data_IF_654512224166
#
_entry.id   IF_654512224166
#
_cell.length_a   1.000
_cell.length_b   1.000
_cell.length_c   1.000
_cell.angle_alpha   90.00
_cell.angle_beta   90.00
_cell.angle_gamma   90.00
#
_symmetry.space_group_name_H-M   'P 1'
#
loop_
_entity.id
_entity.type
_entity.pdbx_description
1 polymer ?
#
# COMPACT_ATOMS: atom_id res chain seq x y z
N UNK A 1 -6.01 -22.88 -5.76
CA UNK A 1 -6.18 -22.67 -4.60
C UNK A 1 -4.85 -21.99 -4.17
N UNK A 2 -5.12 -21.56 -2.78
CA UNK A 2 -4.03 -20.71 -1.98
C UNK A 2 -3.06 -21.25 -1.63
N UNK A 3 -2.82 -22.03 -1.63
CA UNK A 3 -1.50 -23.60 -1.69
C UNK A 3 -1.35 -23.68 -3.14
N UNK A 4 -1.65 -23.28 -3.67
CA UNK A 4 -0.63 -23.33 -5.84
C UNK A 4 -0.28 -21.85 -5.85
N UNK A 5 -0.83 -21.09 -4.93
CA UNK A 5 -0.08 -19.86 -5.42
C UNK A 5 0.96 -19.59 -4.32
N UNK A 6 0.85 -19.85 -3.17
CA UNK A 6 2.01 -20.02 -2.34
C UNK A 6 3.18 -20.40 -2.49
N UNK A 7 3.11 -21.84 -3.07
CA UNK A 7 4.12 -22.97 -3.87
C UNK A 7 5.19 -21.84 -5.19
N UNK A 8 4.30 -21.16 -5.88
CA UNK A 8 4.86 -20.53 -6.70
C UNK A 8 5.50 -19.05 -6.57
N UNK A 9 5.19 -18.63 -5.19
CA UNK A 9 5.82 -17.74 -4.63
C UNK A 9 7.01 -18.21 -4.26
N UNK A 10 7.08 -19.03 -3.51
CA UNK A 10 8.04 -19.82 -2.82
C UNK A 10 8.88 -19.95 -3.71
N UNK A 11 8.94 -20.78 -5.14
CA UNK A 11 9.66 -21.27 -5.81
C UNK A 11 10.33 -19.73 -6.35
N UNK A 12 9.32 -18.95 -6.43
CA UNK A 12 10.04 -17.45 -7.27
C UNK A 12 10.91 -16.91 -6.36
N UNK A 13 10.94 -16.81 -5.03
CA UNK A 13 12.18 -16.60 -4.21
C UNK A 13 13.06 -17.20 -4.06
N UNK A 14 12.96 -18.56 -4.03
CA UNK A 14 14.26 -19.36 -4.09
C UNK A 14 15.10 -19.52 -5.37
N UNK A 15 14.36 -19.37 -6.59
CA UNK A 15 14.68 -19.11 -7.79
C UNK A 15 15.52 -18.24 -8.15
N UNK A 16 15.63 -16.48 -7.58
CA UNK A 16 16.39 -16.02 -7.03
C UNK A 16 16.86 -15.37 -6.14
N UNK A 17 17.31 -16.56 -4.88
CA UNK A 17 17.90 -16.42 -3.74
C UNK A 17 17.38 -15.52 -2.77
N UNK A 18 16.20 -15.47 -2.67
CA UNK A 18 15.70 -14.60 -1.41
C UNK A 18 15.20 -15.26 -0.19
N UNK A 19 15.89 -14.80 0.79
CA UNK A 19 15.31 -15.53 1.66
C UNK A 19 14.23 -14.89 2.44
N UNK A 20 12.89 -16.07 3.04
CA UNK A 20 11.59 -15.54 3.61
C UNK A 20 11.53 -16.22 4.81
N UNK A 21 10.34 -15.95 5.17
CA UNK A 21 9.84 -16.35 7.09
C UNK A 21 8.84 -16.29 6.89
N UNK A 22 7.79 -16.98 7.47
CA UNK A 22 6.64 -17.10 7.82
C UNK A 22 6.28 -16.44 9.00
N UNK A 23 5.32 -15.75 8.76
CA UNK A 23 4.78 -14.91 10.48
C UNK A 23 3.68 -15.92 11.12
N UNK A 24 4.31 -15.88 12.36
CA UNK A 24 3.39 -16.97 13.04
C UNK A 24 1.91 -15.71 13.59
N UNK A 25 0.90 -16.55 14.55
CA UNK A 25 -0.34 -15.56 15.00
C UNK A 25 -0.83 -14.57 14.08
N UNK A 26 -0.86 -15.00 12.78
CA UNK A 26 -1.61 -14.19 11.50
C UNK A 26 -3.05 -14.82 11.83
N UNK A 27 -4.18 -13.72 11.59
CA UNK A 27 -5.54 -13.62 11.22
C UNK A 27 -5.64 -13.82 9.71
N UNK A 28 -4.89 -13.17 8.85
CA UNK A 28 -5.15 -12.43 7.70
C UNK A 28 -3.91 -13.33 6.91
N UNK A 29 -3.75 -13.07 5.36
CA UNK A 29 -2.94 -12.98 4.32
C UNK A 29 -2.34 -11.72 3.94
N UNK A 30 -2.98 -10.54 4.35
CA UNK A 30 -3.11 -9.19 3.91
C UNK A 30 -2.11 -8.51 4.97
N UNK A 31 -0.25 -9.28 4.68
CA UNK A 31 0.56 -8.76 5.80
C UNK A 31 0.89 -6.82 5.57
N UNK A 32 0.43 -6.52 4.27
CA UNK A 32 0.62 -5.02 4.01
C UNK A 32 -0.22 -4.51 4.85
N UNK A 33 -1.56 -4.68 5.10
CA UNK A 33 -2.40 -3.79 5.87
C UNK A 33 -2.37 -3.99 7.38
N UNK A 34 -2.04 -4.86 8.13
CA UNK A 34 -1.78 -4.85 9.59
C UNK A 34 -0.19 -5.03 10.58
N UNK A 35 0.81 -5.30 9.70
CA UNK A 35 1.69 -4.79 10.12
C UNK A 35 2.29 -3.51 9.92
N UNK A 36 3.19 -3.19 11.13
CA UNK A 36 3.61 -1.52 10.96
C UNK A 36 4.74 -1.24 9.53
N UNK A 37 4.17 0.35 9.37
CA UNK A 37 4.74 0.74 8.15
C UNK A 37 6.19 1.26 8.39
N UNK A 38 6.91 0.71 7.43
CA UNK A 38 8.71 1.46 7.56
C UNK A 38 8.83 2.25 6.93
N UNK A 39 9.12 3.46 7.32
CA UNK A 39 9.83 4.73 7.19
C UNK A 39 10.82 5.43 8.11
N UNK A 40 12.20 5.87 6.76
CA UNK A 40 12.80 6.56 8.11
C UNK A 40 13.45 5.90 9.10
N UNK A 41 13.81 4.80 8.77
CA UNK A 41 14.47 4.43 9.96
C UNK A 41 13.74 3.34 11.40
N UNK A 42 12.04 3.74 10.95
CA UNK A 42 11.57 3.48 12.20
C UNK A 42 10.13 2.99 11.36
N UNK A 43 9.65 1.97 12.16
CA UNK A 43 8.18 1.09 12.40
C UNK A 43 7.17 2.15 12.48
N UNK A 44 5.90 2.25 12.13
CA UNK A 44 5.38 3.15 12.21
C UNK A 44 4.26 2.02 12.68
N UNK A 45 3.48 1.94 14.15
CA UNK A 45 2.76 0.94 14.43
C UNK A 45 1.10 1.70 14.40
N UNK A 46 0.26 1.44 14.27
CA UNK A 46 -0.73 1.89 14.04
C UNK A 46 -2.00 0.78 14.37
N UNK A 47 -3.15 1.22 14.45
CA UNK A 47 -4.56 0.93 14.93
C UNK A 47 -4.92 -0.39 13.29
N UNK A 48 -4.75 -1.04 13.31
CA UNK A 48 -5.37 -2.02 12.35
C UNK A 48 -7.00 -2.33 12.83
N UNK A 49 -7.79 -1.91 12.31
CA UNK A 49 -9.27 -2.13 12.86
C UNK A 49 -10.09 -1.44 11.69
N UNK A 50 -9.78 -2.20 9.93
CA UNK A 50 -10.83 -1.50 8.88
C UNK A 50 -12.28 -1.26 9.05
N UNK A 51 -12.58 -0.72 8.00
CA UNK A 51 -14.40 -0.91 8.20
C UNK A 51 -14.89 -1.53 7.60
N UNK A 52 -13.57 -1.67 6.12
CA UNK A 52 -14.71 -2.96 5.96
C UNK A 52 -14.85 -4.04 6.81
N UNK A 53 -13.87 -5.11 7.66
CA UNK A 53 -13.39 -5.68 8.29
C UNK A 53 -14.88 -5.90 9.52
N UNK A 54 -15.18 -4.58 9.51
CA UNK A 54 -16.38 -4.99 11.11
C UNK A 54 -17.23 -6.34 11.40
N UNK A 55 -17.21 -6.60 9.98
CA UNK A 55 -18.42 -7.97 10.15
C UNK A 55 -17.53 -9.23 10.18
N UNK A 56 -16.05 -8.90 10.11
CA UNK A 56 -15.46 -10.58 10.23
C UNK A 56 -14.04 -10.20 10.85
N UNK A 57 -14.35 -9.65 11.51
CA UNK A 57 -13.39 -8.98 13.11
C UNK A 57 -12.48 -9.87 13.11
N UNK A 58 -12.69 -11.56 12.70
CA UNK A 58 -11.88 -12.61 12.77
C UNK A 58 -10.48 -12.72 12.32
N UNK A 59 -10.65 -11.83 11.11
CA UNK A 59 -9.55 -11.70 10.27
C UNK A 59 -8.45 -9.87 10.61
N UNK A 60 -8.73 -9.90 11.71
CA UNK A 60 -8.44 -8.75 12.41
C UNK A 60 -6.90 -9.10 13.07
N UNK A 61 -5.82 -8.89 12.36
CA UNK A 61 -4.60 -9.30 13.27
C UNK A 61 -4.43 -7.64 14.34
N UNK A 62 -4.57 -7.94 15.55
CA UNK A 62 -4.64 -6.90 16.27
C UNK A 62 -3.46 -6.65 17.26
N UNK A 63 -2.54 -7.89 17.59
CA UNK A 63 -1.65 -8.07 18.29
C UNK A 63 -0.12 -8.13 17.47
N UNK A 64 0.28 -7.49 17.05
CA UNK A 64 2.10 -7.20 15.97
C UNK A 64 2.73 -8.21 16.73
N UNK A 65 2.84 -7.72 18.18
CA UNK A 65 4.20 -8.24 18.87
C UNK A 65 3.91 -9.39 19.48
N UNK A 66 2.99 -10.80 18.64
CA UNK A 66 2.82 -12.00 18.67
C UNK A 66 3.08 -12.52 17.64
N UNK A 67 3.11 -11.51 16.48
CA UNK A 67 3.53 -11.69 15.11
C UNK A 67 4.76 -11.81 14.65
N UNK A 68 5.97 -10.86 15.31
CA UNK A 68 6.85 -10.21 14.64
C UNK A 68 7.74 -9.57 15.61
N UNK A 69 9.00 -9.83 16.52
CA UNK A 69 9.60 -9.48 17.46
C UNK A 69 10.80 -7.66 17.12
N UNK A 70 9.89 -6.72 17.31
CA UNK A 70 10.62 -5.61 17.03
C UNK A 70 11.63 -5.29 18.50
N UNK A 71 11.99 -5.92 19.15
CA UNK A 71 13.06 -5.55 20.11
C UNK A 71 13.89 -5.08 19.98
N UNK A 72 14.78 -4.95 18.79
CA UNK A 72 15.68 -4.09 18.14
C UNK A 72 15.40 -3.27 17.08
N UNK A 73 14.03 -2.88 16.88
CA UNK A 73 13.80 -1.78 16.48
C UNK A 73 13.24 -0.40 16.79
N UNK A 74 13.34 0.38 16.01
CA UNK A 74 12.92 1.88 16.71
C UNK A 74 11.64 2.03 16.25
N UNK A 75 10.20 1.51 17.21
CA UNK A 75 8.77 1.78 16.70
C UNK A 75 8.18 2.80 17.41
N UNK A 76 7.54 3.93 16.59
CA UNK A 76 6.52 4.89 17.20
C UNK A 76 5.34 4.49 16.92
N UNK A 77 4.56 4.28 17.79
CA UNK A 77 3.22 3.83 18.27
C UNK A 77 2.45 5.03 17.65
N UNK A 78 1.64 5.17 16.85
CA UNK A 78 0.03 6.29 17.18
C UNK A 78 -1.08 5.42 17.22
N UNK A 79 -2.01 6.19 17.58
CA UNK A 79 -3.45 5.82 17.70
C UNK A 79 -4.28 5.73 16.52
N UNK A 80 -3.79 6.48 15.70
CA UNK A 80 -4.44 6.26 14.05
C UNK A 80 -5.28 4.94 14.17
N UNK A 81 -6.12 5.21 13.29
CA UNK A 81 -6.70 3.62 12.44
C UNK A 81 -6.23 4.15 10.91
N UNK A 82 -5.01 2.81 10.79
CA UNK A 82 -4.70 3.29 9.45
C UNK A 82 -4.51 1.72 8.97
N UNK A 83 -4.69 1.72 7.07
CA UNK A 83 -4.50 -0.03 6.90
C UNK A 83 -2.98 0.79 6.20
N UNK A 84 -2.33 -0.30 5.92
CA UNK A 84 -0.87 0.12 5.62
C UNK A 84 -0.65 -0.37 4.10
N UNK A 85 -1.88 -0.77 3.23
CA UNK A 85 -2.02 -0.65 1.86
C UNK A 85 -2.51 0.72 1.49
N UNK A 86 -3.02 2.03 2.28
CA UNK A 86 -3.01 3.18 2.64
C UNK A 86 -1.54 4.01 2.59
N UNK A 87 -0.51 2.94 2.66
CA UNK A 87 0.66 4.02 3.00
C UNK A 87 1.78 3.89 2.10
N UNK A 88 1.94 4.55 1.58
CA UNK A 88 3.28 4.78 0.92
C UNK A 88 4.07 5.74 1.13
N UNK A 89 5.76 4.98 1.62
CA UNK A 89 6.67 5.56 1.83
C UNK A 89 7.41 6.02 0.69
N UNK A 90 8.12 7.09 0.70
CA UNK A 90 8.63 7.87 0.17
C UNK A 90 9.69 8.97 0.36
N UNK A 91 10.56 8.30 0.87
CA UNK A 91 11.55 9.30 1.72
C UNK A 91 10.96 10.47 2.85
N UNK A 92 11.16 11.37 2.40
CA UNK A 92 10.63 12.50 3.33
C UNK A 92 9.18 12.61 3.16
N UNK A 93 8.50 11.70 2.08
CA UNK A 93 7.72 12.15 2.10
C UNK A 93 6.08 10.51 2.50
N UNK A 94 5.07 10.81 2.61
CA UNK A 94 4.10 9.75 2.37
C UNK A 94 3.25 10.14 1.43
N UNK A 95 2.46 9.06 1.03
CA UNK A 95 1.37 9.21 0.11
C UNK A 95 0.57 8.58 0.63
N UNK A 96 -0.86 8.61 0.98
CA UNK A 96 -2.24 8.22 1.49
C UNK A 96 -3.54 8.91 0.84
N UNK A 97 -4.19 8.35 0.71
CA UNK A 97 -5.92 8.91 0.30
C UNK A 97 -6.38 9.33 1.67
N UNK A 98 -7.24 10.01 1.39
CA UNK A 98 -7.95 11.05 2.09
C UNK A 98 -9.12 10.00 2.59
N UNK A 99 -9.28 8.68 2.53
CA UNK A 99 -10.26 7.51 3.35
C UNK A 99 -9.49 7.23 4.82
N UNK A 100 -8.34 8.35 5.11
CA UNK A 100 -7.79 8.02 6.48
C UNK A 100 -9.05 8.90 7.23
N UNK A 101 -9.04 10.19 7.04
CA UNK A 101 -10.03 10.89 7.54
C UNK A 101 -11.67 10.37 8.05
N UNK A 102 -11.75 9.34 7.07
CA UNK A 102 -13.41 8.62 7.32
C UNK A 102 -13.01 7.55 8.37
N UNK A 103 -11.71 6.70 8.43
CA UNK A 103 -11.64 6.03 9.30
C UNK A 103 -10.99 6.06 10.90
N UNK A 104 -10.70 7.79 11.20
CA UNK A 104 -10.57 8.57 12.51
C UNK A 104 -11.38 9.73 12.48
N UNK A 105 -12.92 9.30 12.58
CA UNK A 105 -13.89 10.89 12.59
C UNK A 105 -13.67 11.35 14.30
N UNK A 106 -13.26 10.62 14.82
CA UNK A 106 -12.90 11.44 15.94
C UNK A 106 -11.81 12.51 16.28
N UNK A 107 -10.92 12.59 15.16
CA UNK A 107 -9.70 13.77 15.12
C UNK A 107 -10.85 14.33 13.93
N UNK A 108 -9.95 15.77 13.98
CA UNK A 108 -10.06 16.98 12.81
C UNK A 108 -9.12 16.50 11.65
N UNK A 109 -9.10 16.63 10.63
CA UNK A 109 -8.23 16.68 9.81
C UNK A 109 -6.78 16.92 9.80
N UNK A 110 -6.62 18.38 10.38
CA UNK A 110 -5.34 18.77 10.76
C UNK A 110 -4.65 18.09 12.13
N UNK A 111 -5.43 17.32 12.54
CA UNK A 111 -4.99 16.50 13.93
C UNK A 111 -4.35 15.11 13.20
N UNK A 112 -5.37 14.70 12.39
CA UNK A 112 -4.78 13.29 11.79
C UNK A 112 -3.75 13.87 10.70
N UNK A 113 -3.66 14.99 9.96
CA UNK A 113 -1.91 15.20 9.51
C UNK A 113 -0.88 15.26 10.14
N UNK A 114 -0.82 15.97 11.45
CA UNK A 114 -0.14 16.31 12.17
C UNK A 114 0.42 14.81 13.01
N UNK A 115 -0.07 13.87 13.19
CA UNK A 115 -0.17 12.85 14.09
C UNK A 115 0.44 11.88 13.12
N UNK A 116 -0.03 11.82 11.50
CA UNK A 116 0.83 11.39 10.70
C UNK A 116 2.48 11.79 10.26
N UNK A 117 2.26 13.25 10.10
CA UNK A 117 3.53 13.56 9.52
C UNK A 117 4.47 13.43 11.08
N UNK A 118 3.88 13.69 12.17
CA UNK A 118 4.90 13.26 13.26
C UNK A 118 5.23 11.94 13.32
N UNK A 119 4.15 10.77 13.31
CA UNK A 119 4.57 9.43 13.31
C UNK A 119 5.80 9.18 12.30
N UNK A 120 5.41 9.54 10.98
CA UNK A 120 6.39 9.17 10.04
C UNK A 120 7.54 9.66 9.74
N UNK A 121 7.59 10.67 10.53
CA UNK A 121 8.54 12.09 10.41
C UNK A 121 8.79 12.45 8.76
N UNK A 122 8.01 12.34 8.06
CA UNK A 122 7.36 12.68 6.71
C UNK A 122 6.30 13.44 6.31
N UNK A 123 6.43 14.16 5.31
CA UNK A 123 5.40 15.43 5.03
C UNK A 123 4.52 14.20 3.99
N UNK A 124 3.24 14.43 4.31
CA UNK A 124 1.93 14.37 3.86
C UNK A 124 1.45 14.54 2.68
N UNK A 125 1.67 13.56 1.55
CA UNK A 125 0.74 13.80 0.52
C UNK A 125 -0.37 12.89 0.59
N UNK A 126 -1.37 13.90 0.52
CA UNK A 126 -2.77 13.26 0.79
C UNK A 126 -3.31 13.34 -1.15
N UNK A 127 -3.79 12.06 -1.41
CA UNK A 127 -4.66 11.56 -2.86
C UNK A 127 -5.70 11.49 -2.65
N UNK A 128 -6.81 12.03 -3.54
CA UNK A 128 -8.15 11.76 -3.95
C UNK A 128 -8.69 9.82 -3.79
N UNK A 129 -9.69 9.17 -3.08
CA UNK A 129 -9.63 8.00 -2.90
C UNK A 129 -10.43 7.74 -3.96
N UNK A 130 -10.23 6.69 -4.90
CA UNK A 130 -10.59 5.72 -5.81
C UNK A 130 -12.18 4.80 -5.01
N UNK A 131 -12.93 5.64 -5.33
CA UNK A 131 -14.36 5.18 -4.74
C UNK A 131 -14.98 3.51 -5.66
N UNK A 132 -14.22 3.60 -6.71
CA UNK A 132 -14.87 2.04 -7.14
C UNK A 132 -14.18 0.99 -6.54
N UNK A 133 -13.19 0.99 -5.95
CA UNK A 133 -12.52 0.08 -4.88
C UNK A 133 -12.39 0.45 -3.60
N UNK A 134 -12.99 -0.35 -3.02
CA UNK A 134 -13.99 -0.36 -1.46
C UNK A 134 -12.54 -0.15 -0.38
N UNK A 135 -11.49 -0.94 -0.63
CA UNK A 135 -10.42 -0.59 0.56
C UNK A 135 -10.06 0.68 0.63
N UNK A 136 -9.65 1.89 0.04
CA UNK A 136 -9.28 3.00 -0.65
C UNK A 136 -7.61 3.26 0.05
N UNK A 137 -7.34 1.80 -0.85
CA UNK A 137 -5.36 1.78 -0.73
C UNK A 137 -4.83 2.70 -1.59
N UNK A 138 -3.76 3.29 -1.08
CA UNK A 138 -3.19 3.86 -1.86
C UNK A 138 -2.36 3.12 -2.74
N UNK A 139 -1.86 2.27 -2.44
CA UNK A 139 -0.79 0.95 -3.11
C UNK A 139 -1.17 0.45 -4.57
N UNK A 140 -2.81 0.32 -4.13
CA UNK A 140 -3.68 -0.16 -5.85
C UNK A 140 -3.77 0.78 -6.88
N UNK A 141 -3.01 2.62 -6.54
CA UNK A 141 -3.71 3.51 -6.90
C UNK A 141 -1.88 4.39 -7.74
N UNK A 142 -0.93 4.23 -6.34
CA UNK A 142 0.26 4.90 -7.13
C UNK A 142 1.49 3.97 -6.43
N UNK A 143 2.67 3.89 -6.73
CA UNK A 143 3.57 3.00 -6.22
C UNK A 143 5.24 4.48 -6.30
N UNK A 144 5.85 4.13 -5.25
CA UNK A 144 7.36 4.75 -5.75
C UNK A 144 8.41 4.34 -6.35
N UNK A 145 9.61 4.95 -6.93
CA UNK A 145 9.53 4.22 -7.99
C UNK A 145 11.18 4.79 -7.36
N UNK A 146 11.59 6.15 -7.23
CA UNK A 146 12.50 6.85 -7.02
C UNK A 146 12.47 7.93 -6.83
N UNK A 147 13.25 8.89 -5.93
CA UNK A 147 13.46 10.15 -5.65
C UNK A 147 12.60 10.69 -6.46
N UNK A 148 11.88 11.77 -6.32
CA UNK A 148 10.90 12.61 -7.10
C UNK A 148 10.35 11.67 -8.33
N UNK A 149 10.17 10.57 -8.04
CA UNK A 149 9.70 9.84 -9.16
C UNK A 149 8.43 8.86 -8.44
N UNK A 150 7.68 8.78 -9.26
CA UNK A 150 5.78 8.02 -8.85
C UNK A 150 5.66 7.44 -10.14
N UNK A 151 4.99 5.79 -9.85
CA UNK A 151 4.34 5.28 -10.98
C UNK A 151 2.49 5.04 -10.85
N UNK A 152 1.86 5.85 -11.57
CA UNK A 152 0.26 5.91 -11.56
C UNK A 152 -0.29 4.63 -12.10
N UNK A 153 -1.12 4.18 -11.36
CA UNK A 153 -2.24 3.35 -12.23
C UNK A 153 -2.84 3.70 -13.15
N UNK A 154 -2.91 2.91 -14.42
CA UNK A 154 -3.91 3.14 -15.28
C UNK A 154 -5.27 4.27 -15.14
N UNK A 155 -5.56 5.41 -15.41
CA UNK A 155 -6.98 5.66 -14.89
C UNK A 155 -7.47 6.29 -16.56
N UNK A 156 -6.43 6.84 -17.48
CA UNK A 156 -6.63 7.30 -18.51
C UNK A 156 -7.64 7.05 -19.29
N UNK A 157 -8.06 5.65 -19.52
CA UNK A 157 -9.36 4.91 -20.32
C UNK A 157 -10.97 4.76 -19.13
N UNK A 158 -10.04 5.04 -17.58
CA UNK A 158 -11.09 4.31 -16.44
C UNK A 158 -12.32 5.31 -16.26
N UNK A 159 -11.14 6.50 -15.26
CA UNK A 159 -11.58 7.37 -15.09
C UNK A 159 -10.96 8.54 -15.17
N UNK A 160 -10.69 9.45 -16.16
CA UNK A 160 -9.84 10.46 -16.65
C UNK A 160 -10.03 11.61 -15.64
N UNK A 161 -11.22 11.69 -15.33
CA UNK A 161 -11.50 12.69 -14.01
C UNK A 161 -10.77 12.97 -12.57
N UNK A 162 -10.64 11.45 -12.12
CA UNK A 162 -9.88 11.04 -11.05
C UNK A 162 -8.59 10.99 -11.16
N UNK A 163 -8.39 10.90 -12.66
CA UNK A 163 -6.42 10.91 -12.96
C UNK A 163 -6.14 12.15 -13.09
N UNK A 164 -6.77 13.18 -13.53
CA UNK A 164 -6.40 14.28 -13.20
C UNK A 164 -5.98 14.59 -11.97
N UNK A 165 -7.50 14.71 -11.02
CA UNK A 165 -6.98 14.97 -9.48
C UNK A 165 -6.00 14.22 -8.84
N UNK A 166 -5.91 13.01 -9.31
CA UNK A 166 -4.12 12.33 -8.63
C UNK A 166 -3.12 13.57 -9.47
N UNK A 167 -2.54 13.61 -10.59
CA UNK A 167 -2.01 14.10 -11.01
C UNK A 167 -1.49 15.78 -10.71
N UNK A 168 -3.04 16.07 -10.25
CA UNK A 168 -2.92 17.36 -9.55
C UNK A 168 -2.61 17.82 -7.66
N UNK A 169 -2.39 16.17 -7.55
CA UNK A 169 -2.46 16.44 -6.13
C UNK A 169 -0.86 15.99 -6.05
N UNK A 170 -0.01 14.85 -7.18
CA UNK A 170 1.53 14.46 -6.79
C UNK A 170 2.03 15.38 -7.33
N UNK A 171 1.92 16.22 -8.54
CA UNK A 171 2.68 16.82 -9.57
C UNK A 171 3.43 18.28 -8.50
N UNK A 172 3.27 18.38 -7.50
CA UNK A 172 3.83 19.76 -6.55
C UNK A 172 4.85 19.12 -5.75
N UNK A 173 5.01 17.47 -6.00
CA UNK A 173 5.75 16.92 -4.82
C UNK A 173 6.48 16.10 -5.75
N UNK A 174 6.41 15.44 -6.82
CA UNK A 174 7.07 14.36 -7.47
C UNK A 174 7.29 15.42 -8.61
N UNK A 175 8.68 15.28 -9.40
CA UNK A 175 9.03 15.81 -11.14
C UNK A 175 8.73 15.49 -11.98
N UNK A 176 8.57 13.83 -11.82
CA UNK A 176 7.85 13.09 -12.52
C UNK A 176 7.29 11.55 -12.11
N UNK A 177 5.87 11.52 -12.68
CA UNK A 177 4.75 10.64 -12.79
C UNK A 177 4.63 10.01 -13.90
N UNK A 178 4.99 8.90 -14.46
CA UNK A 178 4.73 8.18 -14.78
C UNK A 178 3.74 7.15 -14.79
N UNK A 179 2.91 6.59 -15.85
CA UNK A 179 2.00 5.67 -15.81
C UNK A 179 2.02 4.50 -16.36
N UNK A 180 1.22 3.33 -15.81
CA UNK A 180 1.07 2.08 -16.44
C UNK A 180 0.18 2.41 -17.50
N UNK A 181 0.74 1.16 -19.23
CA UNK A 181 -0.14 1.79 -19.94
C UNK A 181 -0.67 0.06 -20.07
N UNK A 182 -1.92 -0.16 -20.03
CA UNK A 182 -2.77 -2.21 -20.14
C UNK A 182 -2.84 -1.34 -21.88
N UNK A 183 -3.49 -0.26 -22.45
CA UNK A 183 -4.17 -0.05 -23.30
C UNK A 183 -5.59 -0.20 -23.16
N UNK A 184 -6.65 -0.23 -24.32
CA UNK A 184 -8.11 0.25 -23.80
C UNK A 184 -8.39 -1.64 -22.75
N UNK A 185 -8.36 -1.00 -21.52
CA UNK A 185 -9.08 -2.38 -20.38
C UNK A 185 -10.62 -1.56 -20.05
N UNK A 186 -11.49 -2.37 -19.90
CA UNK A 186 -12.71 -2.45 -19.34
C UNK A 186 -12.59 -2.99 -17.69
N UNK A 187 -11.14 -3.05 -17.77
CA UNK A 187 -11.09 -3.70 -16.14
C UNK A 187 -10.42 -2.97 -14.68
N UNK A 188 -10.94 -3.27 -14.08
CA UNK A 188 -10.86 -2.41 -12.29
C UNK A 188 -9.35 -3.25 -12.01
N UNK A 189 -9.13 -4.21 -12.42
CA UNK A 189 -8.01 -5.31 -12.10
C UNK A 189 -6.93 -4.73 -12.38
N UNK A 190 -6.65 -3.79 -12.72
CA UNK A 190 -5.39 -3.24 -13.44
C UNK A 190 -4.68 -2.95 -11.95
N UNK A 191 -5.39 -2.18 -10.89
CA UNK A 191 -4.23 -2.35 -9.61
C UNK A 191 -3.61 -3.46 -9.13
N UNK A 192 -3.74 -4.50 -9.35
CA UNK A 192 -2.37 -5.60 -8.82
C UNK A 192 -1.12 -5.39 -9.50
N UNK A 193 -1.04 -5.06 -10.69
CA UNK A 193 -0.21 -4.77 -11.17
C UNK A 193 0.56 -3.96 -10.45
N UNK A 194 0.21 -2.95 -10.01
CA UNK A 194 1.01 -1.56 -9.43
C UNK A 194 1.26 -2.17 -8.05
N UNK A 195 1.30 -3.09 -7.66
CA UNK A 195 1.10 -3.70 -6.22
C UNK A 195 1.94 -4.97 -5.88
N UNK A 196 3.03 -4.95 -7.12
CA UNK A 196 4.31 -5.73 -6.86
C UNK A 196 5.30 -5.68 -5.47
N UNK A 197 5.48 -6.86 -5.68
CA UNK A 197 6.56 -7.42 -4.84
C UNK A 197 8.25 -6.93 -5.52
N UNK A 198 8.85 -5.81 -4.31
CA UNK A 198 10.15 -5.49 -4.88
C UNK A 198 11.33 -6.05 -3.77
N UNK A 199 12.25 -6.84 -3.69
CA UNK A 199 13.34 -7.29 -2.91
C UNK A 199 14.46 -7.24 -3.72
N UNK A 200 15.23 -5.61 -3.56
CA UNK A 200 16.37 -5.67 -3.79
C UNK A 200 16.30 -4.92 -5.40
N UNK A 201 16.76 -6.00 -6.60
CA UNK A 201 17.04 -5.66 -7.58
C UNK A 201 15.71 -6.47 -8.40
N UNK A 202 15.06 -7.40 -7.79
CA UNK A 202 14.23 -8.24 -7.83
C UNK A 202 12.68 -7.59 -7.61
N UNK A 203 12.06 -7.50 -8.92
CA UNK A 203 10.68 -7.49 -9.13
C UNK A 203 9.31 -8.56 -9.20
N UNK A 204 8.47 -8.82 -8.48
CA UNK A 204 7.58 -10.03 -8.46
C UNK A 204 6.38 -9.22 -9.00
N UNK A 205 5.88 -9.43 -10.35
CA UNK A 205 4.33 -8.77 -10.55
C UNK A 205 3.45 -9.97 -10.48
N UNK A 206 2.39 -9.54 -10.18
CA UNK A 206 1.19 -10.80 -9.65
C UNK A 206 0.63 -10.96 -11.10
N UNK A 207 0.64 -12.51 -11.90
CA UNK A 207 -0.09 -12.64 -12.63
C UNK A 207 -1.37 -13.07 -12.80
N UNK A 208 -2.25 -12.66 -13.31
CA UNK A 208 -3.90 -12.36 -12.94
C UNK A 208 -4.35 -13.31 -14.14
N UNK A 209 -3.75 -14.21 -15.29
CA UNK A 209 -3.98 -14.98 -15.89
C UNK A 209 -4.77 -14.05 -16.95
N UNK A 210 -4.67 -12.67 -17.14
CA UNK A 210 -5.65 -11.74 -18.17
C UNK A 210 -4.70 -11.23 -19.19
N UNK A 211 -5.15 -10.36 -20.01
CA UNK A 211 -4.40 -9.82 -20.84
C UNK A 211 -3.30 -9.51 -20.96
N UNK A 212 -3.51 -8.29 -19.75
CA UNK A 212 -2.77 -7.03 -19.19
C UNK A 212 -1.24 -7.84 -18.63
N UNK A 213 -1.47 -9.22 -18.30
CA UNK A 213 0.10 -9.63 -17.78
C UNK A 213 1.19 -9.10 -18.07
N UNK A 214 0.54 -9.26 -19.94
CA UNK A 214 2.31 -9.46 -21.00
C UNK A 214 2.14 -7.72 -21.10
N UNK A 215 1.57 -6.54 -20.48
CA UNK A 215 2.20 -5.85 -20.74
C UNK A 215 2.51 -5.13 -19.84
N UNK A 216 2.18 -5.89 -18.52
CA UNK A 216 2.97 -5.15 -17.11
C UNK A 216 4.10 -5.71 -16.63
N UNK A 217 5.10 -6.48 -17.53
CA UNK A 217 6.01 -6.63 -17.47
C UNK A 217 7.01 -6.18 -18.78
#
# INVERSE_FOLDING_TARGET
>A
SEYKCWENIKQALEDNGISYGVLPNTKDLWVRDYMPAYSNGRYVAYVYNPDYLQNDKKYITDNIKEVFDFSNDCVVPTKLVIDGGNVIACGDKIIMTDKIFKENPELTKEEVIAEIERAFSAKLVLIPWDTYEEYGHADGMVRYVSEGHVLLNQYKDIDPELRQKLIDALSPHFSKISELEYGKTSSTNSWAHINYLQVGKCIFVPQLGIMTDKLAI
#
